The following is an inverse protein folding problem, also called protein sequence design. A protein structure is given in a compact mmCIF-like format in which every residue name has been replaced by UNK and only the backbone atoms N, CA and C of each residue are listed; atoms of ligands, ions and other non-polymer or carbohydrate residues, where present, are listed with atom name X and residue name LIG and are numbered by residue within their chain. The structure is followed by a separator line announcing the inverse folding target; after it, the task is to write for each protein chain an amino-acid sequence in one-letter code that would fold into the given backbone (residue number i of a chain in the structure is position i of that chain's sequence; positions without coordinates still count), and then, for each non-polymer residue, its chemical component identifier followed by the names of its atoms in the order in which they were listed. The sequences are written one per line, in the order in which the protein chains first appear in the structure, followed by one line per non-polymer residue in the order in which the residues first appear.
data_IF_493681716502
#
_entry.id   IF_493681716502
#
_cell.length_a   1.000
_cell.length_b   1.000
_cell.length_c   1.000
_cell.angle_alpha   90.00
_cell.angle_beta   90.00
_cell.angle_gamma   90.00
#
_symmetry.space_group_name_H-M   'P 1'
#
loop_
_entity.id
_entity.type
_entity.pdbx_description
1 polymer ?
#
# COMPACT_ATOMS: atom_id res chain seq x y z
N UNK A 1 4.27 24.57 -8.42
CA UNK A 1 3.50 22.88 -7.97
C UNK A 1 3.16 23.19 -6.57
N UNK A 2 1.50 22.84 -6.84
CA UNK A 2 0.35 23.47 -5.86
C UNK A 2 0.68 22.04 -4.97
N UNK A 3 0.61 22.53 -3.48
CA UNK A 3 0.77 21.58 -2.55
C UNK A 3 -0.10 20.32 -2.36
N UNK A 4 -0.59 20.83 -3.14
CA UNK A 4 -1.77 19.78 -3.39
C UNK A 4 -1.15 18.28 -4.22
N UNK A 5 -0.85 18.67 -5.32
CA UNK A 5 0.07 17.72 -6.47
C UNK A 5 0.80 17.49 -5.66
N UNK A 6 1.68 18.06 -4.73
CA UNK A 6 3.02 17.27 -4.23
C UNK A 6 2.60 16.49 -3.43
N UNK A 7 1.32 16.79 -2.41
CA UNK A 7 1.01 15.67 -1.68
C UNK A 7 0.51 14.26 -2.24
N UNK A 8 -0.32 14.75 -3.21
CA UNK A 8 -0.76 13.19 -4.07
C UNK A 8 0.01 12.37 -5.07
N UNK A 9 1.14 12.96 -5.31
CA UNK A 9 2.89 11.97 -5.57
C UNK A 9 2.97 11.31 -4.63
N UNK A 10 3.26 12.63 -3.59
CA UNK A 10 3.93 11.56 -2.55
C UNK A 10 2.79 10.37 -1.83
N UNK A 11 1.43 10.24 -2.20
CA UNK A 11 0.55 9.30 -1.77
C UNK A 11 0.41 8.15 -3.08
N UNK A 12 1.09 8.33 -4.22
CA UNK A 12 1.37 7.60 -5.30
C UNK A 12 2.39 7.13 -4.84
N UNK A 13 3.87 7.61 -4.52
CA UNK A 13 5.22 7.07 -4.37
C UNK A 13 4.74 5.25 -2.84
N UNK A 14 3.62 6.79 -2.05
CA UNK A 14 3.41 5.45 -0.62
C UNK A 14 2.46 4.31 -1.20
N UNK A 15 2.00 4.44 -2.23
CA UNK A 15 0.89 3.48 -2.66
C UNK A 15 1.30 2.34 -3.25
N UNK A 16 2.36 2.77 -4.18
CA UNK A 16 3.05 1.94 -5.02
C UNK A 16 4.35 0.74 -3.61
N UNK A 17 4.72 1.63 -2.70
CA UNK A 17 5.42 0.96 -1.75
C UNK A 17 4.81 -0.22 -1.14
N UNK A 18 3.58 0.01 -0.57
CA UNK A 18 2.20 -0.77 -0.30
C UNK A 18 2.56 -2.05 -1.37
N UNK A 19 2.27 -1.49 -2.34
CA UNK A 19 1.88 -2.97 -3.46
C UNK A 19 3.46 -3.75 -3.44
N UNK A 20 4.39 -3.32 -3.36
CA UNK A 20 5.57 -3.92 -3.04
C UNK A 20 5.88 -4.60 -1.76
N UNK A 21 5.52 -4.28 -0.74
CA UNK A 21 5.43 -4.22 0.94
C UNK A 21 4.43 -5.66 0.99
N UNK A 22 3.55 -5.65 0.02
CA UNK A 22 2.17 -6.65 0.06
C UNK A 22 2.77 -8.11 -0.52
N UNK A 23 3.70 -7.69 -1.82
CA UNK A 23 4.18 -8.41 -2.27
C UNK A 23 5.11 -9.71 -1.70
N UNK A 24 6.14 -8.66 -1.17
CA UNK A 24 7.23 -9.38 -0.47
C UNK A 24 6.51 -9.86 1.05
N UNK A 25 5.48 -9.68 1.64
CA UNK A 25 5.31 -10.21 2.68
C UNK A 25 4.31 -11.52 2.34
N UNK A 26 3.28 -11.53 1.39
CA UNK A 26 3.27 -12.33 0.57
C UNK A 26 4.26 -13.86 -0.01
N UNK A 27 4.92 -13.36 -0.11
CA UNK A 27 6.17 -14.40 -0.78
C UNK A 27 6.52 -14.81 0.21
N UNK A 28 6.87 -14.17 1.20
CA UNK A 28 7.51 -14.61 2.52
C UNK A 28 6.64 -15.27 3.29
N UNK A 29 5.27 -14.88 3.68
CA UNK A 29 4.27 -15.41 3.79
C UNK A 29 3.99 -17.41 2.91
N UNK A 30 4.14 -17.23 1.70
CA UNK A 30 3.60 -18.28 0.81
C UNK A 30 5.01 -19.03 1.06
N UNK A 31 6.23 -18.57 1.32
CA UNK A 31 7.73 -19.30 1.36
C UNK A 31 7.57 -20.00 2.39
N UNK A 32 7.43 -19.36 3.90
CA UNK A 32 8.41 -19.43 5.35
C UNK A 32 7.12 -19.40 6.00
N UNK A 33 5.44 -20.10 5.31
CA UNK A 33 4.83 -20.12 6.74
C UNK A 33 5.58 -21.33 7.79
N UNK A 34 6.17 -20.58 8.99
CA UNK A 34 6.14 -21.87 10.07
C UNK A 34 5.31 -21.61 11.12
N UNK A 35 5.03 -22.36 12.03
CA UNK A 35 4.56 -22.11 13.14
C UNK A 35 5.01 -20.66 14.46
N UNK A 36 5.48 -19.82 13.86
CA UNK A 36 5.69 -18.25 13.78
C UNK A 36 4.70 -17.28 13.07
N UNK A 37 4.34 -17.75 12.13
CA UNK A 37 3.49 -16.97 11.55
C UNK A 37 2.33 -16.57 12.29
N UNK A 38 2.30 -15.58 12.53
CA UNK A 38 0.46 -15.59 13.25
C UNK A 38 -0.54 -14.95 12.38
N UNK A 39 -1.67 -15.07 12.12
CA UNK A 39 -2.44 -14.62 12.04
C UNK A 39 -3.12 -13.51 11.64
N UNK A 40 -2.28 -12.49 12.36
CA UNK A 40 -2.07 -11.02 12.48
C UNK A 40 -1.32 -10.76 11.72
N UNK A 41 0.36 -11.31 11.29
CA UNK A 41 0.60 -10.80 9.63
C UNK A 41 0.55 -11.07 8.61
N UNK A 42 -0.21 -12.05 8.16
CA UNK A 42 -1.37 -12.62 7.26
C UNK A 42 -1.94 -11.26 7.09
N UNK A 43 -3.36 -10.89 8.12
CA UNK A 43 -3.97 -10.37 8.07
C UNK A 43 -3.44 -8.57 7.73
N UNK A 44 -2.29 -7.99 8.41
CA UNK A 44 -1.18 -7.21 8.23
C UNK A 44 -1.40 -6.96 6.34
N UNK A 45 -0.93 -8.06 6.13
CA UNK A 45 -0.08 -7.78 4.84
C UNK A 45 -1.69 -7.84 3.91
N UNK A 46 -2.83 -8.41 4.33
CA UNK A 46 -4.06 -8.21 3.05
C UNK A 46 -4.72 -6.62 3.40
N UNK A 47 -4.44 -6.38 5.14
CA UNK A 47 -4.82 -4.70 5.01
C UNK A 47 -3.87 -4.22 4.58
N UNK A 48 -2.74 -3.95 4.44
CA UNK A 48 -1.56 -3.25 3.67
C UNK A 48 -1.85 -3.18 2.15
N UNK A 49 -2.68 -4.15 1.68
CA UNK A 49 -3.21 -4.06 -0.13
C UNK A 49 -4.48 -3.20 -0.38
N UNK A 50 -4.88 -3.45 1.29
CA UNK A 50 -6.20 -2.43 1.19
C UNK A 50 -6.24 -0.82 1.27
N UNK A 51 -5.31 -0.50 2.05
CA UNK A 51 -4.48 1.02 2.12
C UNK A 51 -3.94 1.07 1.05
N UNK A 52 -3.37 0.71 0.10
CA UNK A 52 -2.68 0.63 -1.07
C UNK A 52 -3.12 0.85 -1.86
N UNK A 53 -4.67 0.31 -1.93
CA UNK A 53 -5.40 0.78 -3.10
C UNK A 53 -5.87 1.86 -2.65
N UNK A 54 -6.62 2.33 -1.13
CA UNK A 54 -7.01 3.59 -0.66
C UNK A 54 -5.99 5.07 -1.28
N UNK A 55 -4.58 4.45 -1.49
CA UNK A 55 -3.99 5.83 -1.02
C UNK A 55 -3.88 5.62 -3.06
N UNK A 56 -3.88 5.46 -3.97
CA UNK A 56 -3.32 5.03 -5.14
C UNK A 56 -4.96 6.21 -5.33
N UNK A 57 -5.85 5.58 -4.99
CA UNK A 57 -7.31 6.08 -5.52
C UNK A 57 -7.16 7.76 -4.81
N UNK A 58 -7.00 8.12 -3.26
CA UNK A 58 -6.48 9.19 -3.04
C UNK A 58 -5.05 10.38 -3.65
N UNK A 59 -4.22 9.25 -4.07
CA UNK A 59 -3.49 10.27 -4.75
C UNK A 59 -3.41 11.03 -6.30
N UNK A 60 -4.52 9.84 -6.93
CA UNK A 60 -4.66 10.07 -8.18
C UNK A 60 -5.84 10.99 -8.00
N UNK A 61 -6.83 11.37 -7.15
CA UNK A 61 -7.54 11.89 -6.95
C UNK A 61 -7.23 13.57 -7.08
N UNK A 62 -5.92 13.66 -5.92
CA UNK A 62 -5.26 14.94 -5.65
C UNK A 62 -4.35 15.25 -7.19
N UNK A 63 -3.69 14.37 -7.78
CA UNK A 63 -2.87 14.64 -8.75
C UNK A 63 -4.14 15.05 -9.82
N UNK A 64 -5.10 14.39 -10.40
CA UNK A 64 -5.58 14.89 -11.10
C UNK A 64 -6.54 16.04 -11.35
N UNK A 65 -6.46 17.06 -9.90
CA UNK A 65 -7.61 18.03 -9.44
C UNK A 65 -9.06 17.53 -8.97
N UNK A 66 -9.11 16.49 -8.71
CA UNK A 66 -10.73 15.65 -8.40
C UNK A 66 -11.48 16.14 -7.59
N UNK A 67 -10.98 17.35 -6.71
CA UNK A 67 -11.48 18.26 -5.99
C UNK A 67 -11.21 19.72 -5.76
#
# INVERSE_FOLDING_TARGET
MNIEKLMGVVFLLVAVWQFYAFARGFKTLRTKSNKSTTAFSIAGTWYGLLFGILFLGFGMTLVLNGF
#
